data_IF_987412085536
#
_entry.id   IF_987412085536
#
_cell.length_a   1.000
_cell.length_b   1.000
_cell.length_c   1.000
_cell.angle_alpha   90.00
_cell.angle_beta   90.00
_cell.angle_gamma   90.00
#
_symmetry.space_group_name_H-M   'P 1'
#
loop_
_entity.id
_entity.type
_entity.pdbx_description
1 polymer ?
#
# COMPACT_ATOMS: atom_id res chain seq x y z
N UNK A 1 50.89 6.50 20.78
CA UNK A 1 50.79 6.85 19.09
C UNK A 1 49.45 7.04 18.75
N UNK A 2 48.94 8.31 18.74
CA UNK A 2 47.02 8.54 18.85
C UNK A 2 47.54 8.71 17.20
N UNK A 3 46.37 7.81 16.46
CA UNK A 3 46.01 8.77 14.95
C UNK A 3 44.45 7.90 15.37
N UNK A 4 43.21 8.10 15.65
CA UNK A 4 42.27 8.75 14.49
C UNK A 4 42.57 8.11 12.99
N UNK A 5 41.11 7.05 13.33
CA UNK A 5 40.18 6.74 12.06
C UNK A 5 38.91 6.96 12.62
N UNK A 6 38.68 8.22 12.25
CA UNK A 6 36.94 8.77 12.18
C UNK A 6 36.92 8.97 11.03
N UNK A 7 36.23 7.66 10.14
CA UNK A 7 34.89 7.76 9.29
C UNK A 7 34.34 6.78 9.58
N UNK A 8 33.13 7.24 9.45
CA UNK A 8 31.45 8.50 9.93
C UNK A 8 31.27 8.16 8.56
N UNK A 9 30.27 7.29 8.16
CA UNK A 9 29.70 7.19 6.83
C UNK A 9 28.18 7.13 7.31
N UNK A 10 27.54 8.51 7.56
CA UNK A 10 26.15 8.73 7.01
C UNK A 10 25.14 7.46 7.04
N UNK A 11 24.47 7.65 7.93
CA UNK A 11 22.82 7.01 7.62
C UNK A 11 21.90 8.22 8.52
N UNK A 12 22.20 9.05 7.83
CA UNK A 12 20.71 9.67 7.93
C UNK A 12 19.48 9.27 7.66
N UNK A 13 18.37 9.19 8.43
CA UNK A 13 16.50 9.13 8.27
C UNK A 13 16.26 8.47 9.87
N UNK A 14 16.65 9.33 11.13
CA UNK A 14 14.79 9.94 10.67
C UNK A 14 13.77 9.28 10.13
N UNK A 15 12.70 8.63 11.31
CA UNK A 15 12.02 9.02 12.62
C UNK A 15 10.70 8.57 12.64
N UNK A 16 10.24 7.32 13.55
CA UNK A 16 8.38 7.56 13.49
C UNK A 16 8.38 6.74 15.22
N UNK A 17 8.59 7.65 16.05
CA UNK A 17 7.88 7.76 17.08
C UNK A 17 6.95 8.32 17.08
N UNK A 18 5.62 8.10 17.06
CA UNK A 18 3.78 8.35 16.83
C UNK A 18 3.28 8.36 18.09
N UNK A 19 3.33 8.76 19.15
CA UNK A 19 2.15 9.30 20.15
C UNK A 19 2.26 10.43 20.58
N UNK A 20 1.45 11.57 20.56
CA UNK A 20 0.51 11.63 20.79
C UNK A 20 0.38 13.21 20.04
N UNK A 21 -0.94 13.72 20.08
CA UNK A 21 -1.51 15.05 20.57
C UNK A 21 -1.65 15.65 19.03
N UNK A 22 -3.21 15.70 18.76
CA UNK A 22 -4.17 16.69 18.08
C UNK A 22 -3.42 18.35 18.29
N UNK A 23 -4.03 18.95 17.05
CA UNK A 23 -4.88 19.95 16.89
C UNK A 23 -4.35 20.95 15.90
N UNK A 24 -5.31 21.49 14.72
CA UNK A 24 -5.84 22.88 14.53
C UNK A 24 -5.27 23.03 12.83
N UNK A 25 -6.33 23.13 11.97
CA UNK A 25 -6.38 23.83 10.32
C UNK A 25 -5.83 25.21 10.33
N UNK A 26 -5.56 24.57 8.56
CA UNK A 26 -5.73 25.84 7.95
C UNK A 26 -5.46 25.46 6.54
N UNK A 27 -6.17 25.19 5.79
CA UNK A 27 -6.19 25.67 4.22
C UNK A 27 -5.39 25.95 3.27
N UNK A 28 -5.03 25.56 2.56
CA UNK A 28 -4.50 26.32 0.91
C UNK A 28 -5.79 25.03 -0.23
N UNK A 29 -6.11 25.38 -0.80
CA UNK A 29 -7.30 25.34 -1.80
C UNK A 29 -6.84 25.12 -3.33
N UNK A 30 -7.21 24.56 -4.18
CA UNK A 30 -7.27 24.33 -5.35
C UNK A 30 -7.32 22.93 -6.04
N UNK A 31 -8.76 22.24 -6.88
CA UNK A 31 -8.68 21.03 -7.45
C UNK A 31 -9.75 20.40 -7.22
N UNK A 32 -10.85 21.24 -8.03
CA UNK A 32 -12.02 20.96 -8.41
C UNK A 32 -12.45 19.57 -8.72
N UNK A 33 -14.23 19.71 -7.95
CA UNK A 33 -14.81 18.96 -8.50
C UNK A 33 -15.23 17.58 -8.58
N UNK A 34 -16.44 17.02 -7.39
CA UNK A 34 -17.00 15.83 -7.87
C UNK A 34 -17.46 15.39 -9.13
N UNK A 35 -16.91 14.30 -8.80
CA UNK A 35 -17.53 13.30 -10.18
C UNK A 35 -17.92 11.71 -9.64
N UNK A 36 -18.90 11.93 -9.97
CA UNK A 36 -20.05 11.00 -9.60
C UNK A 36 -19.33 9.44 -10.28
N UNK A 37 -18.33 8.92 -9.92
CA UNK A 37 -17.25 7.60 -10.17
C UNK A 37 -17.96 6.62 -9.36
N UNK A 38 -19.05 5.82 -9.88
CA UNK A 38 -19.11 4.52 -8.89
C UNK A 38 -17.98 3.90 -8.07
N UNK A 39 -18.18 3.43 -7.03
CA UNK A 39 -16.89 3.24 -6.40
C UNK A 39 -16.61 1.70 -6.62
N UNK A 40 -15.46 2.35 -7.68
CA UNK A 40 -14.77 1.01 -8.39
C UNK A 40 -13.44 0.53 -7.88
N UNK A 41 -13.21 -0.34 -6.50
CA UNK A 41 -12.07 -0.54 -6.13
C UNK A 41 -11.38 -1.58 -7.20
N UNK A 42 -10.52 -1.01 -7.56
CA UNK A 42 -8.89 -1.94 -8.14
C UNK A 42 -8.06 -2.36 -7.24
N UNK A 43 -7.90 -3.98 -7.56
CA UNK A 43 -6.46 -4.78 -6.88
C UNK A 43 -5.52 -4.25 -7.69
N UNK A 44 -4.21 -3.86 -6.99
CA UNK A 44 -3.18 -3.21 -7.09
C UNK A 44 -2.19 -4.07 -7.28
N UNK A 45 -2.56 -5.94 -6.23
CA UNK A 45 -1.53 -6.90 -5.79
C UNK A 45 -0.97 -7.78 -6.87
N UNK A 46 -0.24 -8.86 -6.13
CA UNK A 46 0.47 -9.75 -6.95
C UNK A 46 -1.25 -11.01 -7.20
N UNK A 47 -1.13 -11.21 -8.18
CA UNK A 47 -2.13 -12.42 -8.71
C UNK A 47 -2.00 -13.46 -7.89
N UNK A 48 -3.49 -13.86 -7.44
CA UNK A 48 -4.41 -14.69 -6.43
C UNK A 48 -4.95 -15.45 -6.96
N UNK A 49 -4.06 -16.93 -7.68
CA UNK A 49 -4.95 -17.76 -8.17
C UNK A 49 -5.77 -18.80 -7.59
N UNK A 50 -5.65 -18.32 -5.96
CA UNK A 50 -6.70 -19.35 -4.86
C UNK A 50 -7.62 -19.03 -5.08
N UNK A 51 -7.85 -17.37 -5.29
CA UNK A 51 -9.18 -16.48 -5.07
C UNK A 51 -9.67 -15.87 -6.51
N UNK A 52 -9.08 -16.20 -7.72
CA UNK A 52 -9.03 -16.16 -8.88
C UNK A 52 -8.67 -14.73 -8.92
N UNK A 53 -8.13 -13.67 -8.50
CA UNK A 53 -7.97 -12.40 -8.24
C UNK A 53 -6.98 -12.01 -8.95
N UNK A 54 -7.15 -11.64 -10.47
CA UNK A 54 -6.41 -11.15 -10.80
C UNK A 54 -5.61 -9.44 -10.46
N UNK A 55 -4.58 -9.43 -11.05
CA UNK A 55 -3.94 -7.54 -10.82
C UNK A 55 -5.06 -6.84 -11.82
N UNK A 56 -5.19 -5.95 -11.17
CA UNK A 56 -5.92 -4.80 -11.48
C UNK A 56 -7.36 -5.50 -12.02
N UNK A 57 -7.59 -6.42 -11.06
CA UNK A 57 -9.14 -6.75 -11.12
C UNK A 57 -10.17 -5.40 -10.66
N UNK A 58 -10.94 -5.31 -11.11
CA UNK A 58 -11.84 -4.02 -11.15
C UNK A 58 -13.36 -4.90 -10.16
N UNK A 59 -13.39 -4.29 -9.26
CA UNK A 59 -14.73 -4.32 -7.99
C UNK A 59 -15.66 -3.18 -8.38
N UNK A 60 -16.90 -3.29 -8.84
CA UNK A 60 -17.72 -2.35 -9.10
C UNK A 60 -18.85 -2.96 -7.81
N UNK A 61 -18.77 -3.64 -7.25
CA UNK A 61 -19.98 -3.60 -6.11
C UNK A 61 -19.56 -4.29 -4.65
N UNK A 62 -18.27 -3.73 -4.47
CA UNK A 62 -17.48 -4.75 -3.40
C UNK A 62 -17.04 -5.63 -3.24
N UNK A 63 -16.31 -5.73 -2.02
CA UNK A 63 -14.71 -7.57 -2.37
C UNK A 63 -15.90 -8.24 -2.58
N UNK A 64 -15.97 -9.66 -2.87
CA UNK A 64 -16.44 -10.96 -2.79
C UNK A 64 -16.30 -12.00 -1.56
N UNK A 65 -17.45 -12.15 -1.30
CA UNK A 65 -17.65 -12.80 0.04
C UNK A 65 -16.51 -14.11 0.11
N UNK A 66 -16.49 -14.79 -0.78
CA UNK A 66 -15.15 -15.96 -0.99
C UNK A 66 -13.71 -15.40 -0.51
N UNK A 67 -13.61 -13.91 -0.80
CA UNK A 67 -12.14 -13.73 -0.54
C UNK A 67 -12.22 -13.31 1.21
N UNK A 68 -12.86 -13.33 1.87
CA UNK A 68 -12.74 -12.39 3.19
C UNK A 68 -11.73 -13.21 4.20
N UNK A 69 -11.71 -14.76 3.49
CA UNK A 69 -10.85 -15.76 4.39
C UNK A 69 -9.05 -15.41 4.37
N UNK A 70 -8.63 -14.75 2.28
CA UNK A 70 -7.71 -14.11 2.12
C UNK A 70 -7.00 -12.86 2.69
N UNK A 71 -8.44 -12.60 2.60
CA UNK A 71 -8.37 -11.28 3.62
C UNK A 71 -8.24 -10.66 4.75
N UNK A 72 -8.67 -11.85 5.24
CA UNK A 72 -8.38 -12.06 7.13
C UNK A 72 -6.71 -12.79 6.93
N UNK A 73 -6.51 -13.61 6.73
CA UNK A 73 -5.24 -14.45 6.18
C UNK A 73 -4.37 -13.19 6.09
N UNK A 74 -4.26 -12.24 4.89
CA UNK A 74 -3.39 -11.39 4.38
C UNK A 74 -3.83 -10.03 4.49
N UNK A 75 -3.73 -9.21 5.76
CA UNK A 75 -4.37 -7.43 5.65
C UNK A 75 -4.01 -6.90 4.60
N UNK A 76 -2.72 -7.21 4.62
CA UNK A 76 -2.24 -6.44 3.28
C UNK A 76 -2.75 -6.33 1.86
N UNK A 77 -3.53 -7.41 1.74
CA UNK A 77 -4.41 -7.67 0.53
C UNK A 77 -5.67 -6.57 0.74
N UNK A 78 -6.16 -6.30 1.09
CA UNK A 78 -7.50 -5.30 1.51
C UNK A 78 -6.69 -3.57 1.08
N UNK A 79 -5.82 -3.82 2.22
CA UNK A 79 -4.81 -2.56 1.75
C UNK A 79 -4.30 -2.32 0.21
N UNK A 80 -4.16 -3.10 -0.30
CA UNK A 80 -4.10 -2.84 -2.18
C UNK A 80 -5.29 -2.90 -2.71
N UNK A 81 -6.37 -2.54 -2.06
CA UNK A 81 -7.71 -2.33 -2.97
C UNK A 81 -7.31 -0.07 -2.93
N UNK A 82 -7.67 0.33 -4.04
CA UNK A 82 -7.72 1.64 -3.90
C UNK A 82 -9.02 1.45 -5.26
N UNK A 83 -8.83 3.22 -4.97
CA UNK A 83 -9.70 3.63 -5.97
C UNK A 83 -9.35 3.94 -7.34
N UNK A 84 -9.93 3.57 -8.63
CA UNK A 84 -9.31 3.75 -9.68
C UNK A 84 -8.88 5.31 -10.00
N UNK A 85 -9.20 6.06 -9.30
CA UNK A 85 -8.69 7.16 -9.32
C UNK A 85 -7.16 7.38 -9.18
N UNK A 86 -6.75 6.82 -8.32
CA UNK A 86 -5.32 6.57 -7.29
C UNK A 86 -4.81 5.66 -8.10
N UNK A 87 -5.10 4.64 -9.12
CA UNK A 87 -4.57 3.60 -9.62
C UNK A 87 -3.13 4.03 -9.96
N UNK A 88 -3.16 5.24 -10.98
CA UNK A 88 -1.68 5.34 -11.38
C UNK A 88 -0.69 5.80 -10.37
N UNK A 89 -0.82 6.68 -9.30
CA UNK A 89 -0.27 7.61 -8.21
C UNK A 89 0.12 6.19 -7.32
N UNK A 90 -0.70 5.08 -7.06
CA UNK A 90 -0.47 3.82 -6.24
C UNK A 90 1.02 3.19 -7.05
N UNK A 91 0.64 2.94 -8.37
CA UNK A 91 1.74 2.12 -9.03
C UNK A 91 3.26 2.70 -9.04
N UNK A 92 2.89 4.22 -9.09
CA UNK A 92 4.25 4.71 -8.94
C UNK A 92 5.22 4.53 -7.57
N UNK A 93 4.07 4.41 -6.18
CA UNK A 93 4.42 4.27 -5.18
C UNK A 93 4.67 2.34 -4.68
N UNK A 94 4.26 1.63 -5.95
CA UNK A 94 4.39 -0.07 -5.79
C UNK A 94 6.10 0.03 -6.47
N UNK A 95 6.47 0.81 -7.00
CA UNK A 95 7.36 0.63 -7.62
C UNK A 95 8.85 1.28 -7.11
N UNK A 96 8.58 2.11 -6.50
CA UNK A 96 8.93 2.99 -5.33
C UNK A 96 9.21 2.21 -4.12
N UNK A 97 10.66 1.55 -4.00
CA UNK A 97 10.89 0.85 -2.59
C UNK A 97 11.25 1.78 -1.55
N UNK A 98 10.71 1.86 -0.43
CA UNK A 98 10.62 2.10 0.90
C UNK A 98 9.36 3.09 0.78
N UNK A 99 8.34 2.93 0.06
CA UNK A 99 6.48 3.07 -0.14
C UNK A 99 6.18 1.50 0.99
N UNK A 100 5.14 2.26 1.93
CA UNK A 100 3.76 1.75 2.26
C UNK A 100 3.67 0.48 0.91
N UNK A 101 3.29 1.00 0.39
CA UNK A 101 2.55 0.38 -0.68
C UNK A 101 3.52 -0.56 -1.19
N UNK A 102 4.81 -0.77 -1.61
CA UNK A 102 5.71 -1.55 -2.04
C UNK A 102 5.78 -2.59 -0.75
N UNK A 103 5.68 -2.65 0.42
CA UNK A 103 6.02 -3.37 1.52
C UNK A 103 4.87 -4.44 1.45
N UNK A 104 3.61 -3.60 1.43
CA UNK A 104 2.48 -4.51 1.59
C UNK A 104 2.26 -5.80 0.09
N UNK A 105 2.94 -4.72 -1.12
CA UNK A 105 3.12 -5.70 -2.56
C UNK A 105 4.12 -6.96 -2.04
N UNK A 106 5.11 -6.88 -1.46
CA UNK A 106 6.01 -7.87 -0.88
C UNK A 106 5.62 -8.53 0.20
N UNK A 107 5.20 -8.11 1.25
CA UNK A 107 4.29 -8.95 1.86
C UNK A 107 3.29 -10.19 1.03
N UNK A 108 2.26 -9.50 0.26
CA UNK A 108 1.30 -10.59 -0.23
C UNK A 108 2.07 -11.18 -1.33
N UNK A 109 3.01 -11.25 -1.97
CA UNK A 109 4.16 -11.63 -2.51
C UNK A 109 4.42 -12.89 -1.48
N UNK A 110 5.09 -12.73 -0.41
CA UNK A 110 5.24 -13.55 0.08
C UNK A 110 4.59 -14.72 0.78
N UNK A 111 3.37 -13.98 1.27
CA UNK A 111 2.67 -15.26 1.56
C UNK A 111 1.91 -15.95 0.41
N UNK A 112 1.70 -15.47 -0.61
CA UNK A 112 1.72 -16.73 -2.23
C UNK A 112 2.70 -17.49 -2.38
N UNK A 113 3.86 -16.91 -1.94
CA UNK A 113 4.97 -18.10 -2.48
C UNK A 113 5.15 -19.09 -1.46
N UNK A 114 4.63 -18.80 -0.13
CA UNK A 114 4.74 -19.42 1.01
C UNK A 114 3.68 -20.90 0.99
N UNK A 115 2.86 -21.16 0.14
CA UNK A 115 1.73 -21.41 -0.57
C UNK A 115 0.50 -21.53 0.45
N UNK A 116 -0.75 -21.12 0.09
CA UNK A 116 -1.93 -21.45 0.40
C UNK A 116 -2.13 -23.10 0.12
N UNK A 117 -1.26 -23.68 1.46
CA UNK A 117 -1.71 -25.13 1.76
C UNK A 117 -3.18 -25.54 1.61
#
# INVERSE_FOLDING_TARGET
>A
MSNDSLQNEELAAEESTVAAETTTATVDATGIAETTTTEQLIYVGPNISSERLNRFAIFKNGLPQHMDDVLTACPAIKKLFINIDKLSAVLDKINKTGTAYNSWYSQVQTYLKKGVK
#
